data_IF_865773738231
#
_entry.id   IF_865773738231
#
_cell.length_a   1.000
_cell.length_b   1.000
_cell.length_c   1.000
_cell.angle_alpha   90.00
_cell.angle_beta   90.00
_cell.angle_gamma   90.00
#
_symmetry.space_group_name_H-M   'P 1'
#
loop_
_entity.id
_entity.type
_entity.pdbx_description
1 polymer ?
#
# COMPACT_ATOMS: atom_id res chain seq x y z
N UNK A 1 -6.50 35.75 -0.29
CA UNK A 1 -6.17 33.85 -0.05
C UNK A 1 -7.08 33.01 -0.93
N UNK A 2 -8.04 33.95 -1.83
CA UNK A 2 -9.17 32.78 -2.59
C UNK A 2 -8.27 32.80 -4.01
N UNK A 3 -6.97 32.88 -4.67
CA UNK A 3 -6.90 33.41 -5.91
C UNK A 3 -5.96 32.09 -6.16
N UNK A 4 -5.44 32.33 -5.17
CA UNK A 4 -4.19 31.40 -5.44
C UNK A 4 -4.67 29.73 -5.70
N UNK A 5 -5.74 29.44 -4.78
CA UNK A 5 -6.53 28.03 -5.26
C UNK A 5 -6.96 27.85 -6.47
N UNK A 6 -7.64 29.18 -7.51
CA UNK A 6 -8.08 28.34 -8.50
C UNK A 6 -6.76 28.83 -9.18
N UNK A 7 -6.00 29.02 -9.90
CA UNK A 7 -4.70 28.96 -10.29
C UNK A 7 -4.19 27.27 -10.32
N UNK A 8 -4.18 26.86 -8.92
CA UNK A 8 -3.76 25.13 -8.41
C UNK A 8 -4.63 24.65 -9.67
N UNK A 9 -5.87 24.28 -9.06
CA UNK A 9 -7.46 23.65 -9.60
C UNK A 9 -6.74 24.04 -11.28
N UNK A 10 -6.53 25.02 -12.28
CA UNK A 10 -6.36 25.94 -13.42
C UNK A 10 -5.16 24.74 -14.22
N UNK A 11 -4.06 25.04 -13.35
CA UNK A 11 -3.52 24.12 -14.27
C UNK A 11 -3.13 22.58 -14.04
N UNK A 12 -3.71 22.08 -12.77
CA UNK A 12 -4.43 20.64 -12.68
C UNK A 12 -4.96 20.10 -13.98
N UNK A 13 -6.03 20.67 -13.80
CA UNK A 13 -7.01 20.26 -15.17
C UNK A 13 -5.77 20.23 -16.56
N UNK A 14 -5.09 21.22 -16.64
CA UNK A 14 -4.48 21.18 -18.09
C UNK A 14 -3.52 19.90 -18.11
N UNK A 15 -2.85 19.39 -16.85
CA UNK A 15 -1.89 18.42 -17.13
C UNK A 15 -2.37 16.88 -17.17
N UNK A 16 -3.29 16.81 -16.53
CA UNK A 16 -4.14 15.57 -16.70
C UNK A 16 -4.68 15.39 -18.31
N UNK A 17 -5.43 16.37 -18.64
CA UNK A 17 -5.96 16.67 -20.52
C UNK A 17 -4.65 16.32 -21.00
N UNK A 18 -3.54 17.07 -20.78
CA UNK A 18 -2.30 16.90 -21.94
C UNK A 18 -1.80 15.06 -21.76
N UNK A 19 -1.76 14.59 -20.86
CA UNK A 19 -1.63 13.06 -20.90
C UNK A 19 -2.22 12.30 -21.74
N UNK A 20 -3.50 12.63 -21.78
CA UNK A 20 -4.37 11.93 -22.24
C UNK A 20 -4.57 11.77 -23.96
N UNK A 21 -4.39 13.47 -24.12
CA UNK A 21 -4.68 13.44 -25.23
C UNK A 21 -3.27 13.25 -26.29
N UNK A 22 -2.12 13.26 -25.14
CA UNK A 22 -0.77 12.58 -26.37
C UNK A 22 -0.60 11.45 -26.43
N UNK A 23 -1.73 10.38 -25.64
CA UNK A 23 -1.32 9.05 -25.56
C UNK A 23 -2.10 8.94 -26.64
N UNK A 24 -3.38 9.77 -27.13
CA UNK A 24 -4.73 9.73 -28.26
C UNK A 24 -3.37 10.24 -29.74
N UNK A 25 -2.71 11.02 -29.48
CA UNK A 25 -2.33 11.97 -30.26
C UNK A 25 -1.31 10.81 -30.91
N UNK A 26 -0.56 10.09 -30.55
CA UNK A 26 0.40 9.39 -30.83
C UNK A 26 0.20 7.58 -31.34
N UNK A 27 -1.38 7.65 -30.71
CA UNK A 27 -2.12 5.81 -31.07
C UNK A 27 -2.33 6.60 -32.57
N UNK A 28 -3.25 8.08 -33.05
CA UNK A 28 -3.58 8.21 -34.31
C UNK A 28 -2.42 8.43 -34.88
N UNK A 29 -1.04 8.45 -34.83
CA UNK A 29 0.32 8.95 -35.93
C UNK A 29 0.45 7.26 -36.05
N UNK A 30 0.37 6.53 -35.18
CA UNK A 30 0.62 5.05 -35.64
C UNK A 30 -0.04 4.36 -36.41
N UNK A 31 -1.47 5.12 -36.11
CA UNK A 31 -2.57 4.19 -36.96
C UNK A 31 -1.96 4.81 -38.58
N UNK A 32 -1.73 6.25 -38.81
CA UNK A 32 -0.99 6.51 -40.31
C UNK A 32 -0.18 6.04 -40.31
N UNK A 33 0.69 5.62 -39.37
CA UNK A 33 1.76 4.64 -40.37
C UNK A 33 1.71 3.19 -40.35
N UNK A 34 0.44 2.80 -40.59
CA UNK A 34 0.23 1.82 -40.89
C UNK A 34 0.34 0.43 -39.57
N UNK A 35 0.91 0.74 -38.12
CA UNK A 35 1.10 0.19 -37.19
C UNK A 35 -0.07 0.12 -36.32
N UNK A 36 -0.19 -1.23 -36.11
CA UNK A 36 -1.89 -1.77 -35.62
C UNK A 36 -1.43 -1.40 -33.77
N UNK A 37 -1.50 -0.47 -33.23
CA UNK A 37 -1.63 -0.04 -32.14
C UNK A 37 -3.14 0.47 -31.34
N UNK A 38 -3.40 -0.71 -30.53
CA UNK A 38 -4.98 -0.66 -29.96
C UNK A 38 -4.44 0.23 -28.46
N UNK A 39 -5.57 1.92 -28.39
CA UNK A 39 -5.18 2.44 -27.16
C UNK A 39 -6.36 1.39 -26.21
N UNK A 40 -5.08 1.35 -25.31
CA UNK A 40 -5.70 0.29 -23.68
C UNK A 40 -6.63 0.85 -23.46
N UNK A 41 -6.81 2.36 -23.41
CA UNK A 41 -7.89 3.00 -22.28
C UNK A 41 -7.00 3.60 -21.30
N UNK A 42 -7.89 4.08 -19.85
CA UNK A 42 -7.01 4.92 -19.25
C UNK A 42 -7.80 5.00 -17.93
N UNK A 43 -6.80 5.08 -16.91
CA UNK A 43 -7.58 4.80 -15.23
C UNK A 43 -7.59 5.99 -14.61
N UNK A 44 -7.18 6.87 -15.19
CA UNK A 44 -7.48 8.46 -14.93
C UNK A 44 -6.46 8.83 -13.71
N UNK A 45 -5.16 8.24 -13.77
CA UNK A 45 -4.49 7.96 -12.92
C UNK A 45 -3.75 9.42 -12.29
N UNK A 46 -4.24 10.02 -11.22
CA UNK A 46 -3.58 11.13 -11.20
C UNK A 46 -2.89 12.10 -9.65
N UNK A 47 -1.95 12.89 -9.41
CA UNK A 47 -1.23 13.03 -7.91
C UNK A 47 -1.14 14.66 -8.14
N UNK A 48 -1.35 14.62 -7.16
CA UNK A 48 -0.99 16.33 -6.38
C UNK A 48 -0.34 16.15 -5.22
N UNK A 49 0.63 17.62 -5.23
CA UNK A 49 1.64 17.38 -3.50
C UNK A 49 0.57 18.67 -2.93
N UNK A 50 0.27 19.17 -1.41
CA UNK A 50 -0.24 19.79 -0.98
C UNK A 50 0.37 19.38 0.80
N UNK A 51 0.86 20.90 0.49
CA UNK A 51 2.00 21.01 1.70
C UNK A 51 3.14 20.08 1.45
N UNK A 52 3.84 18.68 2.62
CA UNK A 52 4.31 18.02 2.41
C UNK A 52 3.67 16.55 2.48
N UNK A 53 2.72 16.52 1.97
CA UNK A 53 1.68 15.12 1.49
C UNK A 53 1.35 15.59 -0.31
N UNK A 54 2.04 14.24 -0.50
CA UNK A 54 1.65 13.79 -1.70
C UNK A 54 0.18 12.83 -1.95
N UNK A 55 -0.58 12.99 -2.54
CA UNK A 55 -1.44 12.25 -2.90
C UNK A 55 -2.42 11.86 -4.13
N UNK A 56 -2.06 10.25 -4.16
CA UNK A 56 -2.88 10.30 -5.71
C UNK A 56 -3.95 8.90 -5.86
N UNK A 57 -4.09 9.01 -6.87
CA UNK A 57 -5.45 8.08 -7.42
C UNK A 57 -5.43 7.28 -8.41
N UNK A 58 -6.27 6.51 -8.18
CA UNK A 58 -6.05 6.01 -10.12
C UNK A 58 -7.23 4.96 -9.78
N UNK A 59 -8.18 4.98 -11.08
CA UNK A 59 -9.15 4.21 -11.31
C UNK A 59 -10.38 4.90 -10.35
N UNK A 60 -11.47 3.44 -10.26
CA UNK A 60 -12.57 4.52 -9.44
C UNK A 60 -12.26 4.60 -7.73
N UNK A 61 -13.25 5.28 -7.54
CA UNK A 61 -13.26 6.02 -5.75
C UNK A 61 -14.39 5.24 -5.48
N UNK A 62 -14.53 4.56 -4.07
CA UNK A 62 -15.51 3.73 -3.64
C UNK A 62 -17.05 4.56 -3.85
N UNK A 63 -16.75 5.59 -3.20
CA UNK A 63 -18.55 6.16 -3.84
C UNK A 63 -18.88 6.41 -5.26
N UNK A 64 -17.88 6.06 -6.36
CA UNK A 64 -18.09 6.16 -7.98
C UNK A 64 -18.72 4.83 -8.29
N UNK A 65 -17.90 3.81 -7.90
CA UNK A 65 -18.01 2.60 -7.63
C UNK A 65 -19.39 1.95 -7.21
N UNK A 66 -19.40 2.25 -6.02
CA UNK A 66 -20.92 1.97 -5.37
C UNK A 66 -22.51 2.39 -6.14
N UNK A 67 -21.88 3.61 -6.51
CA UNK A 67 -22.80 3.75 -7.58
C UNK A 67 -23.40 3.24 -8.97
N UNK A 68 -22.38 2.59 -9.56
CA UNK A 68 -22.50 1.92 -10.60
C UNK A 68 -22.17 0.19 -10.80
N UNK A 69 -21.28 -0.13 -9.45
CA UNK A 69 -21.36 -1.53 -9.36
C UNK A 69 -22.09 -1.84 -8.19
N UNK A 70 -22.51 -3.04 -8.05
CA UNK A 70 -23.07 -3.81 -6.70
C UNK A 70 -21.97 -4.82 -6.29
N UNK A 71 -21.51 -5.17 -5.12
CA UNK A 71 -20.57 -5.71 -4.28
C UNK A 71 -19.43 -5.57 -4.09
N UNK A 72 -19.14 -3.86 -3.56
CA UNK A 72 -18.01 -3.20 -3.57
C UNK A 72 -17.01 -3.13 -2.80
N UNK A 73 -16.02 -3.66 -2.07
CA UNK A 73 -15.07 -3.99 -0.84
C UNK A 73 -14.45 -2.51 -0.95
N UNK A 74 -13.94 -1.88 -0.05
CA UNK A 74 -13.17 -1.07 0.51
C UNK A 74 -12.21 -1.64 1.66
N UNK A 75 -10.57 -1.39 1.68
CA UNK A 75 -9.52 -1.24 2.65
C UNK A 75 -8.74 -0.29 2.83
N UNK A 76 -8.40 0.37 3.72
CA UNK A 76 -7.80 1.05 4.11
C UNK A 76 -6.79 1.00 5.12
N UNK A 77 -5.29 1.00 4.37
CA UNK A 77 -4.42 0.35 5.30
C UNK A 77 -3.11 1.44 5.60
N UNK A 78 -2.90 1.77 6.69
CA UNK A 78 -1.49 3.07 7.00
C UNK A 78 -0.50 2.31 7.86
N UNK A 79 0.38 2.04 7.09
CA UNK A 79 1.31 1.76 8.09
C UNK A 79 3.32 2.53 6.98
N UNK A 80 4.11 2.50 8.26
CA UNK A 80 5.22 2.60 7.96
C UNK A 80 6.40 2.24 6.70
N UNK A 81 6.90 2.49 5.81
CA UNK A 81 7.25 1.65 4.54
C UNK A 81 8.52 0.90 5.62
N UNK A 82 9.03 2.12 6.34
CA UNK A 82 10.65 1.22 7.02
C UNK A 82 9.92 0.76 8.26
N UNK A 83 10.55 -0.42 8.67
CA UNK A 83 10.73 -1.03 9.89
C UNK A 83 11.90 -1.33 10.60
N UNK A 84 11.44 -0.13 11.91
CA UNK A 84 12.65 -0.61 12.93
C UNK A 84 12.77 -2.44 13.15
N UNK A 85 12.57 -3.19 12.33
CA UNK A 85 12.53 -4.45 12.37
C UNK A 85 14.28 -5.19 12.29
N UNK A 86 15.10 -3.49 11.52
CA UNK A 86 16.17 -4.06 11.64
C UNK A 86 17.08 -3.90 12.83
N UNK A 87 16.80 -2.17 13.26
CA UNK A 87 16.78 -2.32 15.16
C UNK A 87 17.13 -3.01 15.76
N UNK A 88 15.81 -3.90 16.05
CA UNK A 88 15.29 -4.41 17.05
C UNK A 88 15.81 -5.53 17.23
N UNK A 89 16.44 -6.52 16.13
CA UNK A 89 17.34 -7.24 16.02
C UNK A 89 18.95 -7.29 16.57
N UNK A 90 19.56 -6.22 16.28
CA UNK A 90 20.35 -5.62 16.93
C UNK A 90 20.37 -5.69 18.45
N UNK A 91 19.52 -4.93 18.99
CA UNK A 91 19.47 -4.99 20.06
C UNK A 91 19.10 -6.05 20.92
N UNK A 92 18.18 -7.15 20.23
CA UNK A 92 17.81 -8.74 20.75
C UNK A 92 18.80 -9.86 20.88
N UNK A 93 19.75 -9.29 20.27
CA UNK A 93 21.19 -10.27 20.11
C UNK A 93 22.10 -9.47 21.17
N UNK A 94 22.02 -8.54 21.41
CA UNK A 94 23.13 -7.79 22.58
C UNK A 94 22.64 -8.83 23.79
N UNK A 95 21.16 -9.06 24.28
CA UNK A 95 20.95 -9.02 25.57
C UNK A 95 20.49 -10.59 26.39
N UNK A 96 21.11 -11.15 25.67
CA UNK A 96 21.43 -12.57 25.93
C UNK A 96 23.02 -12.76 26.42
N UNK A 97 22.96 -12.42 27.27
CA UNK A 97 24.23 -13.00 27.89
C UNK A 97 24.81 -13.75 29.40
N UNK A 98 23.73 -15.02 28.32
CA UNK A 98 24.40 -15.85 29.37
C UNK A 98 24.03 -17.04 28.72
N UNK A 99 24.71 -17.10 27.23
CA UNK A 99 24.76 -18.08 26.58
C UNK A 99 26.17 -18.90 26.84
N UNK A 100 26.51 -20.21 27.35
CA UNK A 100 27.34 -20.86 27.40
C UNK A 100 28.82 -20.84 27.03
N UNK A 101 29.73 -20.32 27.74
CA UNK A 101 31.19 -19.76 26.97
C UNK A 101 32.12 -20.74 25.99
N UNK A 102 31.54 -22.00 26.04
CA UNK A 102 32.28 -23.22 25.64
C UNK A 102 31.68 -22.97 24.22
N UNK A 103 30.93 -22.62 23.30
CA UNK A 103 30.81 -23.14 21.97
C UNK A 103 30.63 -21.57 21.10
N UNK A 104 31.74 -20.51 21.13
CA UNK A 104 31.24 -19.20 20.28
C UNK A 104 32.31 -18.86 19.57
N UNK A 105 33.56 -19.17 19.81
CA UNK A 105 34.74 -19.28 18.66
C UNK A 105 34.27 -18.83 17.10
N UNK A 106 33.51 -19.22 16.40
CA UNK A 106 33.00 -19.70 15.04
C UNK A 106 32.09 -18.16 14.75
N UNK A 107 31.49 -18.24 15.98
CA UNK A 107 30.55 -17.08 15.82
C UNK A 107 30.77 -15.98 16.28
N UNK A 108 31.78 -15.81 16.89
CA UNK A 108 32.65 -14.37 17.54
C UNK A 108 33.72 -14.26 16.55
N UNK A 109 34.29 -14.81 16.19
CA UNK A 109 34.97 -14.72 14.43
C UNK A 109 34.13 -13.90 13.32
N UNK A 110 33.48 -15.00 13.02
CA UNK A 110 32.24 -14.68 11.67
C UNK A 110 31.54 -13.20 12.05
N UNK A 111 31.46 -12.57 13.32
CA UNK A 111 31.07 -11.21 13.86
C UNK A 111 32.20 -9.62 13.58
N UNK A 112 33.18 -10.53 14.70
CA UNK A 112 34.39 -9.41 14.44
C UNK A 112 34.77 -9.38 12.73
N UNK A 113 34.22 -10.48 12.08
CA UNK A 113 34.26 -10.16 10.57
C UNK A 113 33.66 -9.08 9.80
N UNK A 114 32.65 -9.28 10.08
CA UNK A 114 31.19 -8.65 9.82
C UNK A 114 31.24 -7.32 10.33
N UNK A 115 31.49 -7.12 11.63
CA UNK A 115 31.31 -5.87 12.00
C UNK A 115 33.05 -5.14 11.84
N UNK A 116 33.86 -5.73 11.36
CA UNK A 116 35.42 -5.03 10.22
C UNK A 116 34.88 -4.70 9.28
N UNK A 117 33.63 -5.32 8.20
CA UNK A 117 33.18 -5.27 6.48
C UNK A 117 32.16 -3.81 6.92
N UNK A 118 31.30 -4.04 8.15
CA UNK A 118 30.49 -2.73 8.11
C UNK A 118 31.24 -1.69 9.01
N UNK A 119 32.10 -1.99 9.05
CA UNK A 119 33.19 -0.33 9.70
C UNK A 119 33.91 0.37 8.49
N UNK A 120 34.08 -0.96 7.62
CA UNK A 120 34.81 -0.22 6.69
C UNK A 120 34.23 0.26 5.58
N UNK A 121 32.67 -0.36 5.18
CA UNK A 121 32.13 0.63 4.64
C UNK A 121 31.48 2.21 5.48
N UNK A 122 32.29 3.03 5.39
CA UNK A 122 31.63 4.21 5.66
C UNK A 122 30.49 4.86 4.86
N UNK A 123 29.07 3.97 5.53
CA UNK A 123 27.69 4.36 4.80
C UNK A 123 27.46 5.26 5.90
N UNK A 124 27.67 6.40 5.42
CA UNK A 124 26.24 7.71 5.85
C UNK A 124 25.04 6.80 6.32
N UNK A 125 24.58 6.21 7.27
CA UNK A 125 23.33 6.23 7.60
C UNK A 125 22.23 6.92 7.93
N UNK A 126 21.93 7.77 6.63
CA UNK A 126 21.01 8.92 6.71
C UNK A 126 19.56 8.56 7.85
N UNK A 127 19.83 9.19 8.80
CA UNK A 127 18.12 8.40 9.73
C UNK A 127 17.38 8.94 9.15
N UNK A 128 16.75 8.44 8.07
CA UNK A 128 15.25 8.94 7.50
C UNK A 128 14.09 8.66 8.58
N UNK A 129 12.96 9.71 8.97
CA UNK A 129 12.62 9.38 9.88
C UNK A 129 11.24 8.18 9.38
N UNK A 130 10.94 7.59 9.78
CA UNK A 130 9.66 6.25 9.51
C UNK A 130 8.35 7.39 8.79
N UNK A 131 8.12 7.52 7.78
CA UNK A 131 7.05 8.04 7.04
C UNK A 131 5.71 7.08 6.64
N UNK A 132 4.82 7.44 7.44
CA UNK A 132 3.34 6.87 7.47
C UNK A 132 2.98 7.03 5.89
N UNK A 133 2.66 5.43 5.09
CA UNK A 133 1.60 5.53 4.21
C UNK A 133 0.70 5.14 4.16
N UNK A 134 -0.70 5.57 3.46
CA UNK A 134 -1.90 5.20 3.53
C UNK A 134 -2.78 4.85 2.21
N UNK A 135 -2.90 3.86 1.96
CA UNK A 135 -3.64 3.08 0.99
C UNK A 135 -4.99 2.82 1.09
N UNK A 136 -6.17 2.97 0.10
CA UNK A 136 -7.06 2.77 0.04
C UNK A 136 -7.28 1.60 -1.25
N UNK A 137 -7.55 0.69 -1.17
CA UNK A 137 -7.81 -0.40 -2.07
C UNK A 137 -9.50 -0.88 -2.31
N UNK A 138 -9.56 -1.00 -3.51
CA UNK A 138 -11.08 -0.47 -3.90
C UNK A 138 -11.40 -1.76 -5.36
N UNK A 139 -12.14 -2.97 -4.59
CA UNK A 139 -12.40 -4.10 -5.29
C UNK A 139 -13.62 -4.34 -5.59
N UNK A 140 -13.75 -5.56 -6.14
CA UNK A 140 -15.21 -6.14 -6.38
C UNK A 140 -15.22 -7.24 -5.02
N UNK A 141 -16.19 -7.79 -4.76
CA UNK A 141 -15.72 -8.54 -3.64
C UNK A 141 -16.21 -10.05 -4.08
N UNK A 142 -17.32 -10.37 -4.89
CA UNK A 142 -17.93 -11.55 -6.07
C UNK A 142 -16.64 -12.28 -6.94
N UNK A 143 -15.61 -11.36 -7.60
CA UNK A 143 -14.12 -11.58 -8.11
C UNK A 143 -12.95 -11.26 -8.14
N UNK A 144 -12.93 -10.48 -6.68
CA UNK A 144 -11.74 -10.02 -6.29
C UNK A 144 -11.23 -8.81 -7.35
N UNK A 145 -11.90 -8.72 -8.70
CA UNK A 145 -10.68 -7.76 -9.03
C UNK A 145 -10.50 -6.23 -8.33
N UNK A 146 -8.93 -5.75 -8.72
CA UNK A 146 -8.88 -4.20 -8.71
C UNK A 146 -9.80 -3.26 -9.21
N UNK A 147 -10.59 -2.28 -8.62
CA UNK A 147 -11.39 -1.30 -8.78
C UNK A 147 -10.72 0.24 -9.35
N UNK A 148 -9.99 0.19 -8.18
CA UNK A 148 -9.33 1.47 -8.03
C UNK A 148 -8.54 1.57 -7.02
N UNK A 149 -7.57 2.38 -6.55
CA UNK A 149 -6.76 2.37 -5.48
C UNK A 149 -6.26 4.29 -5.51
N UNK A 150 -6.05 4.83 -4.02
CA UNK A 150 -6.00 6.01 -3.70
C UNK A 150 -4.71 6.19 -2.73
N UNK A 151 -3.60 6.75 -2.68
CA UNK A 151 -2.52 6.56 -1.48
C UNK A 151 -2.00 7.91 -1.43
N UNK A 152 -1.82 8.24 -0.04
CA UNK A 152 -1.36 9.26 0.84
C UNK A 152 -0.21 8.56 1.00
N UNK A 153 1.12 9.84 1.77
CA UNK A 153 2.10 9.68 2.02
C UNK A 153 3.02 11.05 1.96
N UNK A 154 3.87 11.25 3.24
CA UNK A 154 4.93 12.03 2.76
C UNK A 154 5.81 12.37 1.76
N UNK A 155 6.19 11.10 1.41
CA UNK A 155 7.15 10.15 0.65
C UNK A 155 6.58 10.58 -0.54
N UNK A 156 7.70 10.01 -1.37
CA UNK A 156 7.14 10.08 -3.18
C UNK A 156 6.44 8.28 -3.08
N UNK A 157 5.10 8.86 -3.63
CA UNK A 157 4.16 7.66 -3.80
C UNK A 157 4.13 7.52 -5.26
N UNK A 158 4.68 7.75 -6.27
CA UNK A 158 4.52 7.92 -7.59
C UNK A 158 4.76 6.45 -7.91
N UNK A 159 5.16 5.99 -8.01
CA UNK A 159 5.68 4.19 -8.25
C UNK A 159 4.69 3.47 -7.81
N UNK A 160 3.95 3.78 -6.24
CA UNK A 160 2.79 2.52 -5.84
C UNK A 160 1.72 3.22 -6.42
N UNK A 161 1.15 4.23 -7.15
CA UNK A 161 -0.09 4.25 -7.64
C UNK A 161 0.22 3.79 -9.03
N UNK A 162 1.53 4.32 -9.49
CA UNK A 162 1.31 3.79 -11.15
C UNK A 162 1.39 2.13 -11.39
N UNK A 163 1.74 1.78 -10.57
CA UNK A 163 2.06 0.10 -10.42
C UNK A 163 0.81 -0.39 -9.58
N UNK A 164 -0.68 0.33 -8.93
CA UNK A 164 -1.98 -0.13 -8.96
C UNK A 164 -2.79 0.21 -10.53
N UNK A 165 -2.27 1.28 -10.80
CA UNK A 165 -2.27 1.69 -12.30
C UNK A 165 -2.45 0.34 -13.28
N UNK A 166 -1.57 0.01 -13.57
CA UNK A 166 -1.27 -0.95 -14.22
C UNK A 166 -1.86 -2.52 -13.78
N UNK A 167 -1.30 -2.85 -12.50
CA UNK A 167 -3.03 -3.58 -11.98
C UNK A 167 -3.72 -3.76 -12.41
N UNK A 168 -4.77 -2.04 -12.30
CA UNK A 168 -5.82 -2.39 -12.56
C UNK A 168 -6.46 -2.30 -14.14
N UNK A 169 -5.56 -1.73 -14.76
CA UNK A 169 -5.23 -2.31 -16.37
C UNK A 169 -5.08 -3.08 -17.09
N UNK A 170 -4.48 -4.38 -16.11
CA UNK A 170 -4.35 -5.97 -16.44
C UNK A 170 -5.73 -6.65 -15.76
N UNK A 171 -6.43 -6.27 -15.05
CA UNK A 171 -7.54 -6.90 -14.81
C UNK A 171 -7.06 -7.80 -13.50
N UNK A 172 -6.40 -6.89 -13.16
CA UNK A 172 -5.95 -8.33 -11.57
C UNK A 172 -6.22 -7.79 -10.65
N UNK A 173 -6.63 -9.20 -9.73
CA UNK A 173 -7.12 -9.56 -8.65
C UNK A 173 -6.47 -9.05 -7.73
N UNK A 174 -7.31 -8.73 -6.43
CA UNK A 174 -6.54 -8.81 -4.92
C UNK A 174 -5.36 -9.81 -4.92
N UNK A 175 -6.04 -11.34 -4.81
CA UNK A 175 -5.39 -12.74 -4.49
C UNK A 175 -3.86 -12.13 -5.34
N UNK A 176 -3.84 -11.81 -6.75
CA UNK A 176 -2.78 -11.97 -7.65
C UNK A 176 -1.95 -10.65 -7.02
N UNK A 177 -2.34 -9.46 -6.53
CA UNK A 177 -1.50 -8.50 -6.21
C UNK A 177 -0.75 -8.77 -4.98
N UNK A 178 -1.86 -9.47 -3.90
CA UNK A 178 -1.58 -10.15 -2.38
C UNK A 178 -0.03 -10.66 -2.73
N UNK A 179 -0.02 -11.73 -3.90
CA UNK A 179 1.02 -12.42 -4.20
C UNK A 179 2.14 -12.27 -4.82
N UNK A 180 1.89 -11.50 -5.95
CA UNK A 180 2.88 -10.19 -6.59
C UNK A 180 4.19 -10.13 -5.97
N UNK A 181 4.81 -10.34 -6.97
CA UNK A 181 6.45 -9.92 -6.96
C UNK A 181 7.18 -8.63 -7.01
N UNK A 182 6.64 -7.75 -5.77
CA UNK A 182 6.53 -6.36 -5.54
C UNK A 182 6.94 -6.01 -4.23
N UNK A 183 8.72 -6.44 -4.33
CA UNK A 183 9.61 -5.86 -3.14
C UNK A 183 10.96 -6.05 -3.61
N UNK A 184 11.74 -5.05 -3.36
CA UNK A 184 13.47 -5.07 -2.94
C UNK A 184 13.33 -5.19 -1.50
N UNK A 185 14.20 -6.57 -1.21
CA UNK A 185 14.98 -6.41 0.17
C UNK A 185 16.55 -5.92 -0.20
N UNK A 186 16.13 -4.30 0.49
CA UNK A 186 17.81 -3.65 0.40
C UNK A 186 18.31 -4.21 2.10
N UNK A 187 17.49 -4.91 2.78
CA UNK A 187 18.33 -5.29 4.12
C UNK A 187 17.51 -4.02 5.17
N UNK A 188 16.72 -3.27 4.94
CA UNK A 188 16.44 -2.07 5.61
C UNK A 188 14.65 -2.01 5.71
N UNK A 189 14.50 -2.23 4.82
CA UNK A 189 12.94 -2.34 4.19
C UNK A 189 11.96 -3.41 4.52
N UNK A 190 10.99 -2.96 4.74
CA UNK A 190 10.15 -4.05 4.71
C UNK A 190 10.09 -5.43 3.49
N UNK A 191 10.21 -6.43 3.38
CA UNK A 191 10.12 -7.43 1.93
C UNK A 191 8.91 -7.26 1.15
N UNK A 192 7.94 -7.05 2.22
CA UNK A 192 6.79 -6.54 1.28
C UNK A 192 5.90 -4.93 1.14
N UNK A 193 5.83 -4.73 0.30
CA UNK A 193 5.34 -3.36 -0.37
C UNK A 193 3.49 -3.21 0.25
N UNK A 194 3.20 -2.01 0.19
CA UNK A 194 2.35 -1.34 1.00
C UNK A 194 1.23 -1.69 0.66
N UNK A 195 0.84 -1.83 -0.97
CA UNK A 195 -0.03 -2.69 -2.07
C UNK A 195 -0.06 -4.05 -1.74
N UNK A 196 0.49 -4.53 -1.57
CA UNK A 196 0.62 -5.78 -0.92
C UNK A 196 -0.02 -6.58 0.15
N UNK A 197 0.83 -5.80 1.17
CA UNK A 197 -0.02 -5.53 2.72
C UNK A 197 -1.54 -4.88 2.11
N UNK A 198 -2.14 -4.18 1.53
CA UNK A 198 -3.29 -3.76 1.89
C UNK A 198 -4.31 -4.53 0.97
N UNK A 199 -3.83 -5.47 -0.27
CA UNK A 199 -4.13 -6.37 -0.91
C UNK A 199 -4.43 -8.20 0.40
N UNK A 200 -3.66 -8.03 1.11
CA UNK A 200 -3.20 -9.29 2.09
C UNK A 200 -4.79 -9.19 3.17
N UNK A 201 -4.02 -7.78 3.24
CA UNK A 201 -5.11 -7.07 4.24
C UNK A 201 -7.14 -7.66 3.93
N UNK A 202 -7.05 -6.89 2.95
CA UNK A 202 -8.69 -7.62 2.19
C UNK A 202 -9.02 -9.19 2.11
N UNK A 203 -7.57 -9.98 2.13
CA UNK A 203 -8.31 -11.08 2.30
C UNK A 203 -8.19 -11.85 3.45
N UNK A 204 -7.54 -11.15 4.44
CA UNK A 204 -8.10 -11.51 5.86
C UNK A 204 -9.11 -11.28 6.39
N UNK A 205 -9.95 -10.33 5.57
CA UNK A 205 -10.98 -10.00 6.18
C UNK A 205 -11.13 -9.36 7.39
N UNK A 206 -10.30 -8.41 7.24
CA UNK A 206 -10.05 -7.51 9.12
C UNK A 206 -11.96 -6.79 8.82
N UNK A 207 -12.56 -6.58 9.88
CA UNK A 207 -13.68 -6.47 10.28
C UNK A 207 -13.67 -4.90 9.39
N UNK A 208 -14.57 -4.18 8.44
CA UNK A 208 -14.74 -2.72 8.55
C UNK A 208 -15.36 -2.04 9.69
N UNK A 209 -14.02 -1.23 9.75
CA UNK A 209 -14.18 -0.48 11.29
C UNK A 209 -14.76 0.48 11.24
N UNK A 210 -15.68 1.11 9.93
CA UNK A 210 -16.52 1.94 9.66
C UNK A 210 -18.20 1.88 9.76
N UNK A 211 -18.48 0.23 9.93
CA UNK A 211 -19.32 -0.49 10.06
C UNK A 211 -19.65 -1.37 11.71
N UNK A 212 -19.64 -0.36 13.09
CA UNK A 212 -19.98 -0.37 13.77
C UNK A 212 -21.04 -0.43 14.02
N UNK A 213 -22.14 -1.42 13.65
CA UNK A 213 -23.36 -1.73 13.85
C UNK A 213 -23.43 -2.07 15.40
N UNK A 214 -23.31 -1.38 16.24
CA UNK A 214 -23.51 -1.19 18.01
C UNK A 214 -24.60 -1.91 18.44
N UNK A 215 -25.71 -2.59 17.45
CA UNK A 215 -27.12 -2.97 18.15
C UNK A 215 -26.45 -4.79 17.87
N UNK A 216 -25.87 -5.14 16.97
CA UNK A 216 -25.36 -6.56 16.94
C UNK A 216 -24.46 -7.23 18.00
N UNK A 217 -23.72 -6.44 18.82
CA UNK A 217 -23.34 -6.67 19.55
C UNK A 217 -23.88 -7.01 21.20
N UNK A 218 -24.73 -6.27 21.19
CA UNK A 218 -25.67 -6.35 22.73
C UNK A 218 -26.52 -7.36 22.47
N UNK A 219 -27.09 -7.89 21.09
CA UNK A 219 -28.25 -9.05 21.08
C UNK A 219 -26.92 -10.04 21.24
N UNK A 220 -26.05 -10.30 21.11
CA UNK A 220 -25.10 -11.61 21.41
C UNK A 220 -24.60 -11.56 22.57
N UNK A 221 -24.60 -10.96 23.47
CA UNK A 221 -24.75 -10.97 24.99
C UNK A 221 -25.42 -11.21 25.82
N UNK A 222 -26.75 -10.65 25.67
CA UNK A 222 -28.17 -10.83 25.90
C UNK A 222 -28.35 -12.56 25.11
N UNK A 223 -27.96 -12.78 24.83
CA UNK A 223 -28.20 -14.59 24.41
C UNK A 223 -27.37 -15.25 24.92
N UNK A 224 -26.24 -14.77 25.00
CA UNK A 224 -25.09 -15.86 25.92
C UNK A 224 -25.46 -15.72 27.12
N UNK A 225 -26.31 -14.70 27.88
CA UNK A 225 -26.36 -14.55 29.36
C UNK A 225 -27.97 -14.93 29.74
N UNK A 226 -28.25 -15.21 29.00
CA UNK A 226 -29.70 -16.00 28.93
C UNK A 226 -29.56 -17.31 29.06
N UNK A 227 -28.36 -17.69 28.22
CA UNK A 227 -27.97 -19.39 27.86
C UNK A 227 -27.28 -19.85 28.91
N UNK A 228 -26.26 -19.09 29.85
CA UNK A 228 -25.55 -19.40 31.45
C UNK A 228 -26.53 -19.78 32.30
N UNK A 229 -27.85 -18.97 32.33
CA UNK A 229 -28.31 -18.99 33.41
C UNK A 229 -29.75 -20.71 33.20
N UNK A 230 -29.88 -20.85 31.80
CA UNK A 230 -30.87 -21.70 31.46
C UNK A 230 -30.06 -23.61 31.70
N UNK A 231 -28.86 -23.38 31.76
CA UNK A 231 -27.65 -24.41 32.20
C UNK A 231 -27.58 -25.00 33.29
N UNK A 232 -28.64 -23.92 34.38
CA UNK A 232 -27.87 -24.12 35.78
C UNK A 232 -29.15 -24.80 36.73
N UNK A 233 -30.16 -25.06 35.87
CA UNK A 233 -31.12 -26.12 36.69
C UNK A 233 -31.23 -27.50 36.28
#
# INVERSE_FOLDING_TARGET
>A
MHISYIECYFSLLINVLEIFNFKYYLTNAYQALNKDLSAVGSNQTYGIQLFDYSLATTGLTYTDAQKTLQHVGRILLSDYLWSAYCEKKVDKVIQKQELNTFFNIGGDTVRNMADQVVESFDMDIEQTEDELVSVILIFNEENNLILGCQVMGKQDITQIVNTASIAIQMGMTIDELAFSDLGGFDGETKPWGILQMAANTALMQLPDFDNFDDDEYEAKEENQSNQILNDSD
#
